data_IF_361898168806
#
_entry.id   IF_361898168806
#
_cell.length_a   1.000
_cell.length_b   1.000
_cell.length_c   1.000
_cell.angle_alpha   90.00
_cell.angle_beta   90.00
_cell.angle_gamma   90.00
#
_symmetry.space_group_name_H-M   'P 1'
#
loop_
_entity.id
_entity.type
_entity.pdbx_description
1 polymer ?
#
# COMPACT_ATOMS: atom_id res chain seq x y z
N UNK A 1 2.52 -6.70 -8.35
CA UNK A 1 3.29 -5.71 -9.40
C UNK A 1 4.09 -5.06 -8.09
N UNK A 2 4.90 -4.36 -8.61
CA UNK A 2 5.72 -3.43 -7.90
C UNK A 2 5.27 -1.90 -7.64
N UNK A 3 4.56 -1.41 -6.14
CA UNK A 3 4.05 0.03 -6.55
C UNK A 3 5.37 0.69 -6.03
N UNK A 4 5.35 1.76 -7.09
CA UNK A 4 6.59 2.13 -6.65
C UNK A 4 6.11 3.60 -5.93
N UNK A 5 6.30 3.48 -4.55
CA UNK A 5 6.36 5.10 -3.76
C UNK A 5 7.64 5.69 -3.79
N UNK A 6 7.49 6.82 -4.21
CA UNK A 6 8.40 8.00 -3.93
C UNK A 6 8.48 8.79 -3.40
N UNK A 7 9.25 8.22 -1.87
CA UNK A 7 9.05 9.53 -0.98
C UNK A 7 10.60 10.17 -1.58
N UNK A 8 10.31 11.89 -1.67
CA UNK A 8 10.62 12.52 -1.94
C UNK A 8 11.38 13.81 -1.08
N UNK A 9 12.67 13.60 -0.25
CA UNK A 9 13.66 14.41 0.62
C UNK A 9 14.27 14.94 -0.37
N UNK A 10 13.94 16.12 -0.65
CA UNK A 10 14.51 17.29 -1.79
C UNK A 10 15.53 18.06 -0.61
N UNK A 11 16.86 18.18 -1.51
CA UNK A 11 17.46 19.68 -1.31
C UNK A 11 18.03 20.34 -2.24
N UNK A 12 17.76 21.17 -2.48
CA UNK A 12 18.15 22.23 -3.74
C UNK A 12 19.39 22.17 -5.01
N UNK A 13 18.79 22.87 -6.24
CA UNK A 13 19.13 22.51 -7.20
C UNK A 13 20.20 23.35 -7.79
N UNK A 14 21.29 23.19 -8.51
CA UNK A 14 22.04 23.89 -9.24
C UNK A 14 21.97 22.99 -10.99
N UNK A 15 22.17 23.96 -11.44
CA UNK A 15 22.24 23.86 -13.18
C UNK A 15 23.58 23.34 -13.65
N UNK A 16 22.89 22.54 -15.14
CA UNK A 16 24.03 22.09 -16.08
C UNK A 16 23.38 21.69 -17.63
N UNK A 17 23.09 22.04 -18.44
CA UNK A 17 23.02 21.58 -20.02
C UNK A 17 23.92 20.59 -20.32
N UNK A 18 23.35 19.56 -20.92
CA UNK A 18 23.76 19.31 -22.71
C UNK A 18 22.97 18.03 -22.93
N UNK A 19 23.26 18.20 -24.43
CA UNK A 19 22.67 16.91 -25.36
C UNK A 19 22.39 15.55 -25.26
N UNK A 20 21.71 14.45 -25.80
CA UNK A 20 22.77 13.24 -26.05
C UNK A 20 21.18 12.14 -25.94
N UNK A 21 20.69 12.18 -27.28
CA UNK A 21 19.57 10.87 -27.11
C UNK A 21 19.93 9.46 -27.09
N UNK A 22 19.63 8.60 -26.11
CA UNK A 22 19.73 7.47 -25.86
C UNK A 22 18.57 6.79 -25.27
N UNK A 23 17.58 6.54 -25.63
CA UNK A 23 16.41 5.97 -25.14
C UNK A 23 16.72 4.97 -23.70
N UNK A 24 16.87 5.15 -22.60
CA UNK A 24 17.09 4.66 -21.33
C UNK A 24 16.26 2.79 -21.81
N UNK A 25 16.44 1.96 -20.97
CA UNK A 25 15.73 1.05 -20.67
C UNK A 25 14.61 1.46 -19.32
N UNK A 26 13.82 0.76 -19.06
CA UNK A 26 12.60 1.31 -18.05
C UNK A 26 13.43 1.25 -16.69
N UNK A 27 14.54 0.39 -16.47
CA UNK A 27 14.78 0.40 -15.26
C UNK A 27 16.18 1.48 -14.56
N UNK A 28 16.14 2.32 -15.70
CA UNK A 28 17.56 3.08 -15.89
C UNK A 28 16.97 4.81 -15.21
N UNK A 29 15.77 4.95 -14.75
CA UNK A 29 15.11 6.36 -14.26
C UNK A 29 14.83 6.07 -12.65
N UNK A 30 15.41 5.02 -11.72
CA UNK A 30 15.24 4.99 -10.15
C UNK A 30 16.07 6.56 -9.62
N UNK A 31 16.22 7.94 -9.18
CA UNK A 31 16.38 8.70 -8.55
C UNK A 31 17.19 8.06 -7.67
N UNK A 32 18.52 8.49 -7.47
CA UNK A 32 19.21 8.52 -6.18
C UNK A 32 18.46 8.54 -5.10
N UNK A 33 18.40 7.60 -3.84
CA UNK A 33 18.16 7.87 -2.68
C UNK A 33 16.43 6.84 -2.66
N UNK A 34 15.59 6.42 -3.78
CA UNK A 34 14.65 6.27 -4.09
C UNK A 34 14.89 4.17 -3.58
N UNK A 35 14.15 4.10 -2.27
CA UNK A 35 13.81 2.55 -1.85
C UNK A 35 12.69 2.08 -2.68
N UNK A 36 12.91 0.89 -3.37
CA UNK A 36 11.85 0.04 -3.81
C UNK A 36 11.50 -1.30 -2.85
N UNK A 37 10.72 -1.72 -2.61
CA UNK A 37 10.31 -2.88 -2.08
C UNK A 37 9.54 -3.93 -3.13
N UNK A 38 9.51 -5.45 -3.04
CA UNK A 38 7.80 -6.52 -2.89
C UNK A 38 7.46 -6.61 -2.25
N UNK A 39 5.86 -6.62 -2.12
CA UNK A 39 5.11 -6.50 -1.81
C UNK A 39 3.46 -7.64 -2.04
N UNK A 40 3.30 -8.12 -1.31
CA UNK A 40 1.91 -9.39 -1.38
C UNK A 40 0.79 -8.46 -0.70
N UNK A 41 -0.43 -8.32 -1.21
CA UNK A 41 -2.14 -8.35 -0.90
C UNK A 41 -2.96 -9.07 -0.93
N UNK A 42 -3.02 -8.81 0.88
CA UNK A 42 -4.42 -9.40 0.44
C UNK A 42 -5.76 -8.78 0.78
N UNK A 43 -6.87 -9.32 -0.31
CA UNK A 43 -8.22 -8.42 0.00
C UNK A 43 -9.02 -9.38 0.66
N UNK A 44 -9.36 -8.35 2.10
CA UNK A 44 -10.52 -8.66 3.25
C UNK A 44 -11.46 -9.42 2.04
N UNK A 45 -11.86 -10.86 2.12
CA UNK A 45 -12.88 -11.12 1.45
C UNK A 45 -14.15 -11.88 2.38
N UNK A 46 -14.09 -11.75 3.66
CA UNK A 46 -14.85 -12.48 4.61
C UNK A 46 -14.70 -13.72 4.68
N UNK A 47 -14.30 -14.49 4.04
CA UNK A 47 -13.94 -16.35 3.49
C UNK A 47 -12.54 -16.27 3.96
N UNK A 48 -11.36 -16.39 3.57
CA UNK A 48 -10.16 -16.66 3.40
C UNK A 48 -9.05 -15.34 4.33
N UNK A 49 -9.84 -14.33 3.95
CA UNK A 49 -9.36 -13.21 4.94
C UNK A 49 -10.67 -12.20 5.70
N UNK A 50 -10.75 -12.55 6.74
CA UNK A 50 -11.48 -11.73 7.68
C UNK A 50 -10.53 -10.37 7.73
N UNK A 51 -11.92 -9.35 8.64
CA UNK A 51 -10.84 -7.58 9.76
C UNK A 51 -9.95 -8.22 10.34
N UNK A 52 -10.13 -9.88 11.11
CA UNK A 52 -8.64 -10.00 12.09
C UNK A 52 -8.01 -10.74 11.07
N UNK A 53 -6.57 -9.37 11.28
CA UNK A 53 -5.50 -10.58 11.04
C UNK A 53 -4.92 -11.51 11.50
N UNK A 54 -4.99 -12.08 12.85
CA UNK A 54 -4.17 -13.67 12.92
C UNK A 54 -2.82 -13.93 12.45
N UNK A 55 -2.14 -13.01 12.39
CA UNK A 55 -0.36 -12.89 12.10
C UNK A 55 -0.28 -11.28 12.29
N UNK A 56 1.01 -11.55 12.32
CA UNK A 56 1.87 -9.91 11.85
C UNK A 56 1.98 -9.41 13.61
N UNK A 57 2.11 -9.85 14.28
CA UNK A 57 1.72 -9.49 15.41
C UNK A 57 0.75 -8.67 16.06
N UNK A 58 -0.50 -8.42 14.79
CA UNK A 58 -1.57 -7.88 14.98
C UNK A 58 -2.61 -8.44 15.90
N UNK A 59 -3.10 -8.07 16.91
CA UNK A 59 -4.52 -8.69 17.80
C UNK A 59 -5.17 -8.05 17.32
N UNK A 60 -6.26 -8.86 17.51
CA UNK A 60 -8.10 -8.23 16.75
C UNK A 60 -8.11 -6.69 17.45
N UNK A 61 -7.83 -6.03 18.79
CA UNK A 61 -7.69 -4.87 19.01
C UNK A 61 -7.12 -4.04 18.42
N UNK A 62 -5.76 -4.47 18.00
CA UNK A 62 -4.87 -3.65 16.87
C UNK A 62 -5.93 -3.87 15.57
N UNK A 63 -6.49 -4.67 14.92
CA UNK A 63 -7.16 -4.72 13.92
C UNK A 63 -8.33 -3.33 13.79
N UNK A 64 -9.17 -3.61 15.10
CA UNK A 64 -10.19 -2.89 15.30
C UNK A 64 -9.28 -1.22 15.33
N UNK A 65 -8.26 -0.75 15.66
CA UNK A 65 -7.97 0.24 16.34
C UNK A 65 -7.48 0.73 14.99
N UNK A 66 -6.61 0.25 13.83
CA UNK A 66 -6.31 0.78 12.51
C UNK A 66 -7.86 0.10 11.37
N UNK A 67 -8.49 -0.24 11.38
CA UNK A 67 -9.81 -0.41 10.62
C UNK A 67 -10.76 0.97 11.08
N UNK A 68 -10.82 1.59 12.40
CA UNK A 68 -12.01 2.46 12.75
C UNK A 68 -11.04 4.16 12.40
N UNK A 69 -9.60 3.81 11.95
CA UNK A 69 -8.90 5.03 10.90
C UNK A 69 -10.05 5.56 9.59
N UNK A 70 -10.23 4.09 9.27
CA UNK A 70 -11.04 4.73 7.75
C UNK A 70 -12.64 4.87 8.35
N UNK A 71 -13.23 6.50 7.51
CA UNK A 71 -14.47 6.65 7.63
C UNK A 71 -15.50 5.31 6.89
N UNK A 72 -15.40 4.61 5.87
CA UNK A 72 -15.79 3.61 5.39
C UNK A 72 -15.81 2.38 5.74
N UNK A 73 -15.24 2.07 7.13
CA UNK A 73 -15.05 1.19 7.93
C UNK A 73 -16.26 0.91 9.33
N UNK A 74 -16.86 2.49 9.72
CA UNK A 74 -17.73 3.10 10.50
C UNK A 74 -19.24 2.12 10.23
N UNK A 75 -19.72 1.40 9.08
CA UNK A 75 -20.96 1.02 9.33
C UNK A 75 -20.62 -1.12 9.24
N UNK A 76 -19.50 -1.19 9.05
CA UNK A 76 -18.81 -2.84 9.41
C UNK A 76 -18.74 -2.74 10.27
N UNK A 77 -18.10 -1.92 12.12
CA UNK A 77 -17.34 -1.99 12.85
C UNK A 77 -18.60 -2.87 13.84
N UNK A 78 -19.81 -3.12 13.91
CA UNK A 78 -20.23 -3.56 15.06
C UNK A 78 -20.30 -4.94 14.77
N UNK A 79 -19.88 -5.44 13.31
CA UNK A 79 -20.09 -7.00 12.73
C UNK A 79 -18.93 -7.56 12.91
N UNK A 80 -17.62 -6.53 12.69
CA UNK A 80 -16.43 -6.95 12.92
C UNK A 80 -15.98 -7.26 13.70
N UNK A 81 -16.45 -6.68 15.15
CA UNK A 81 -16.30 -6.84 16.45
C UNK A 81 -17.22 -8.27 16.92
N UNK A 82 -18.24 -8.49 16.40
CA UNK A 82 -18.41 -10.04 16.72
C UNK A 82 -18.14 -11.15 16.14
N UNK A 83 -17.60 -10.90 15.06
CA UNK A 83 -16.73 -12.56 14.26
C UNK A 83 -15.82 -12.21 13.05
N UNK A 84 -15.08 -11.21 13.35
CA UNK A 84 -13.91 -10.61 12.69
C UNK A 84 -14.51 -10.08 10.98
N UNK A 85 -15.83 -10.05 10.91
CA UNK A 85 -16.47 -9.08 9.32
C UNK A 85 -17.10 -11.33 9.10
N UNK A 86 -16.99 -12.03 9.36
CA UNK A 86 -17.21 -13.06 8.48
C UNK A 86 -18.72 -13.49 8.06
N UNK A 87 -20.02 -13.08 9.10
CA UNK A 87 -20.96 -12.38 8.38
C UNK A 87 -21.26 -11.20 7.23
N UNK A 88 -20.58 -10.61 7.21
CA UNK A 88 -20.69 -9.35 6.19
C UNK A 88 -20.75 -9.61 4.83
N UNK A 89 -21.06 -9.51 4.05
CA UNK A 89 -21.34 -9.53 2.71
C UNK A 89 -20.42 -8.47 2.10
N UNK A 90 -19.29 -8.04 1.72
CA UNK A 90 -19.01 -7.34 1.10
C UNK A 90 -19.17 -6.80 -0.60
N UNK A 91 -19.94 -7.55 -1.51
CA UNK A 91 -20.21 -7.86 -2.39
C UNK A 91 -19.99 -6.58 -3.45
N UNK A 92 -20.88 -5.89 -3.49
CA UNK A 92 -21.29 -4.18 -3.33
C UNK A 92 -21.35 -3.30 -2.61
N UNK A 93 -20.13 -3.60 -1.74
CA UNK A 93 -19.26 -2.64 -0.86
C UNK A 93 -18.32 -1.54 -1.72
N UNK A 94 -18.41 -0.33 -1.52
CA UNK A 94 -17.73 0.81 -2.56
C UNK A 94 -16.50 1.05 -2.09
N UNK A 95 -15.97 -0.09 -0.99
CA UNK A 95 -14.71 0.01 -0.60
C UNK A 95 -14.03 -1.45 -0.66
N UNK A 96 -12.91 -1.33 -0.75
CA UNK A 96 -12.43 -2.80 -0.76
C UNK A 96 -11.10 -2.97 0.51
N UNK A 97 -11.37 -3.71 1.11
CA UNK A 97 -10.14 -3.61 2.23
C UNK A 97 -9.25 -4.36 2.18
N UNK A 98 -8.00 -4.01 1.94
CA UNK A 98 -6.79 -4.88 2.24
C UNK A 98 -5.97 -4.90 2.96
N UNK A 99 -4.97 -6.13 3.02
CA UNK A 99 -3.60 -5.73 3.83
C UNK A 99 -2.44 -5.68 2.71
N UNK A 100 -1.42 -4.74 2.86
CA UNK A 100 -0.01 -5.00 2.00
C UNK A 100 0.89 -5.18 2.73
N UNK A 101 1.94 -6.43 2.73
CA UNK A 101 2.85 -7.01 3.08
C UNK A 101 4.24 -6.89 2.35
N UNK A 102 5.08 -5.68 2.54
CA UNK A 102 6.58 -5.78 2.33
C UNK A 102 7.07 -7.16 2.44
N UNK A 103 7.93 -7.82 1.50
CA UNK A 103 8.46 -9.35 1.57
C UNK A 103 9.86 -9.04 1.43
N UNK A 104 10.50 -8.11 0.48
CA UNK A 104 11.96 -7.66 0.07
C UNK A 104 12.18 -6.70 -0.56
N UNK A 105 13.46 -6.02 -0.39
CA UNK A 105 13.58 -5.01 -0.50
C UNK A 105 14.39 -5.48 -2.00
N UNK A 106 14.02 -4.18 -3.10
CA UNK A 106 14.51 -4.81 -4.48
C UNK A 106 15.47 -4.46 -5.19
N UNK A 107 16.01 -2.66 -4.84
CA UNK A 107 17.43 -1.95 -5.28
C UNK A 107 18.07 -1.72 -4.02
N UNK A 108 18.03 -1.94 -2.91
CA UNK A 108 18.91 -1.63 -1.50
C UNK A 108 18.95 -2.99 -0.70
N UNK A 109 20.26 -2.78 -0.13
CA UNK A 109 19.99 -4.14 0.91
C UNK A 109 19.68 -3.89 2.51
N UNK A 110 19.62 -4.76 3.10
CA UNK A 110 18.76 -4.81 4.39
C UNK A 110 19.56 -3.69 5.49
N UNK A 111 20.38 -2.84 5.02
CA UNK A 111 21.17 -1.97 6.44
C UNK A 111 21.00 -0.59 5.46
N UNK A 112 20.20 -0.02 4.94
CA UNK A 112 19.33 0.72 4.19
C UNK A 112 19.27 1.54 5.56
N UNK A 113 18.83 1.11 6.52
CA UNK A 113 18.28 1.93 7.62
C UNK A 113 16.65 1.92 7.75
N UNK A 114 15.89 0.84 7.33
CA UNK A 114 14.56 1.09 7.24
C UNK A 114 14.17 -0.11 7.43
N UNK A 115 12.91 -0.69 8.09
CA UNK A 115 12.08 -1.29 8.69
C UNK A 115 10.67 -1.85 7.78
N UNK A 116 10.63 -2.99 7.40
CA UNK A 116 9.78 -3.43 6.43
C UNK A 116 9.29 -4.65 7.12
N UNK A 117 9.38 -5.16 8.37
CA UNK A 117 8.86 -6.19 9.32
C UNK A 117 7.42 -5.57 9.11
N UNK A 118 6.62 -4.69 9.74
CA UNK A 118 5.68 -4.53 9.80
C UNK A 118 4.27 -4.52 8.80
N UNK A 119 3.72 -4.18 8.04
CA UNK A 119 2.36 -3.90 6.73
C UNK A 119 1.75 -2.85 6.86
N UNK A 120 0.34 -2.80 5.85
CA UNK A 120 -0.26 -1.63 6.14
C UNK A 120 -1.50 -2.54 5.80
N UNK A 121 -2.57 -1.78 6.88
CA UNK A 121 -3.70 -1.75 6.83
C UNK A 121 -4.19 -0.82 5.60
N UNK A 122 -5.23 -1.19 4.57
CA UNK A 122 -5.52 -0.43 3.56
C UNK A 122 -6.61 -0.53 2.87
N UNK A 123 -7.32 0.87 2.41
CA UNK A 123 -8.56 1.04 2.12
C UNK A 123 -8.80 1.54 0.50
N UNK A 124 -9.18 1.21 -0.45
CA UNK A 124 -9.42 1.48 -1.64
C UNK A 124 -10.93 1.82 -1.92
N UNK A 125 -10.74 2.95 -2.58
CA UNK A 125 -12.54 3.62 -2.87
C UNK A 125 -12.79 3.01 -4.63
N UNK A 126 -13.50 2.69 -4.74
CA UNK A 126 -14.16 2.07 -6.03
C UNK A 126 -14.70 3.38 -6.47
N UNK A 127 -15.23 4.32 -5.93
CA UNK A 127 -15.70 5.50 -6.78
C UNK A 127 -15.10 6.92 -7.34
N UNK A 128 -13.77 6.62 -6.46
CA UNK A 128 -12.38 7.97 -7.11
C UNK A 128 -11.30 7.32 -7.07
N UNK A 129 -10.78 6.17 -7.12
CA UNK A 129 -9.60 5.20 -7.38
C UNK A 129 -8.64 5.74 -6.39
N UNK A 130 -9.11 6.28 -5.09
CA UNK A 130 -8.14 6.87 -3.66
C UNK A 130 -7.88 5.17 -3.17
N UNK A 131 -6.51 5.49 -2.97
CA UNK A 131 -6.03 4.40 -2.04
C UNK A 131 -5.51 5.11 0.00
N UNK A 132 -6.27 4.50 0.71
CA UNK A 132 -5.44 5.25 2.22
C UNK A 132 -5.23 3.95 2.84
N UNK A 133 -4.28 3.81 3.94
CA UNK A 133 -3.38 2.90 4.29
C UNK A 133 -2.83 3.87 6.07
N UNK A 134 -2.71 3.05 6.64
CA UNK A 134 -1.89 3.07 8.03
C UNK A 134 -1.20 1.97 8.35
N UNK A 135 -0.03 2.24 8.58
CA UNK A 135 1.21 1.17 8.55
C UNK A 135 0.69 0.51 10.18
N UNK A 136 1.24 -0.46 10.26
CA UNK A 136 1.41 -1.24 11.28
C UNK A 136 2.98 -2.00 11.61
N UNK A 137 3.66 -1.92 12.79
CA UNK A 137 4.33 -2.38 13.37
C UNK A 137 4.66 -2.20 14.89
N UNK A 138 4.21 -3.25 15.57
CA UNK A 138 4.59 -2.82 17.30
C UNK A 138 5.10 -2.14 17.57
N UNK A 139 6.92 -2.34 16.79
CA UNK A 139 7.75 -1.24 17.38
C UNK A 139 8.37 -0.08 16.82
N UNK A 140 7.14 0.63 15.78
CA UNK A 140 7.19 1.84 15.21
C UNK A 140 5.97 2.68 15.84
N UNK A 141 6.17 3.80 15.38
CA UNK A 141 5.17 4.62 15.65
C UNK A 141 3.96 4.52 15.09
N UNK A 142 3.07 4.91 15.56
CA UNK A 142 1.74 4.00 14.93
C UNK A 142 0.79 4.89 13.74
N UNK A 143 0.24 4.39 12.89
CA UNK A 143 -0.89 4.70 12.28
C UNK A 143 -0.04 5.93 11.50
N UNK A 144 1.08 5.71 10.80
CA UNK A 144 1.81 6.41 9.73
C UNK A 144 1.28 5.75 8.48
N UNK A 145 0.27 7.17 8.04
CA UNK A 145 -0.14 7.42 6.97
C UNK A 145 0.00 6.95 5.30
N UNK A 146 -0.16 6.12 4.87
CA UNK A 146 -0.37 6.17 3.02
C UNK A 146 -0.99 7.12 2.48
N UNK A 147 -1.29 7.86 1.56
CA UNK A 147 -2.26 7.96 0.53
C UNK A 147 -1.69 8.30 -0.43
N UNK A 148 -2.44 7.13 -1.65
CA UNK A 148 -2.32 7.33 -3.09
C UNK A 148 -3.25 7.95 -3.51
N UNK A 149 -3.27 8.27 -4.94
CA UNK A 149 -4.46 8.68 -5.67
C UNK A 149 -3.87 8.21 -7.28
N UNK A 150 -4.47 7.47 -8.43
CA UNK A 150 -4.26 7.81 -9.45
C UNK A 150 -4.03 8.72 -9.89
N UNK A 151 -2.90 8.89 -10.84
CA UNK A 151 -2.54 10.44 -11.81
C UNK A 151 -2.68 9.43 -13.55
N UNK A 152 -3.34 10.29 -14.14
CA UNK A 152 -3.88 10.07 -15.25
C UNK A 152 -2.91 11.39 -16.19
N UNK A 153 -2.41 11.97 -15.76
CA UNK A 153 -1.27 13.22 -15.83
C UNK A 153 -0.36 13.30 -16.39
N UNK A 154 0.77 13.15 -17.43
CA UNK A 154 2.39 12.77 -17.38
C UNK A 154 2.90 11.43 -17.98
N UNK A 155 3.67 11.38 -18.02
CA UNK A 155 4.29 10.07 -19.15
C UNK A 155 5.20 9.39 -18.24
N UNK A 156 4.66 9.19 -16.82
CA UNK A 156 5.45 8.52 -15.69
C UNK A 156 4.61 7.05 -14.81
N UNK A 157 2.89 6.66 -14.98
CA UNK A 157 2.92 5.83 -14.83
C UNK A 157 2.19 5.18 -16.24
N UNK A 158 2.22 3.94 -15.88
CA UNK A 158 1.87 2.81 -17.02
C UNK A 158 1.00 2.28 -16.14
N UNK A 159 -0.60 2.21 -17.18
CA UNK A 159 -1.64 1.65 -16.68
C UNK A 159 -1.33 0.35 -17.96
N UNK A 160 -1.91 -0.59 -17.38
CA UNK A 160 -1.91 -1.88 -18.43
C UNK A 160 -3.73 -2.18 -18.52
N UNK A 161 -4.40 -2.44 -19.97
CA UNK A 161 -5.91 -2.63 -20.32
C UNK A 161 -6.33 -3.97 -19.61
N UNK A 162 -5.30 -4.67 -20.15
CA UNK A 162 -5.80 -6.08 -19.42
C UNK A 162 -5.27 -7.16 -19.41
N UNK A 163 -4.15 -8.40 -18.03
CA UNK A 163 -3.54 -9.33 -18.38
C UNK A 163 -3.87 -10.02 -18.07
N UNK A 164 -4.18 -10.99 -18.22
CA UNK A 164 -4.55 -12.81 -17.87
C UNK A 164 -3.44 -13.14 -17.62
N UNK A 165 -3.12 -14.05 -16.29
CA UNK A 165 -1.72 -15.18 -15.96
C UNK A 165 -2.71 -16.92 -16.42
N UNK A 166 -2.26 -17.50 -17.76
CA UNK A 166 -2.83 -19.04 -17.92
C UNK A 166 -1.84 -19.93 -17.14
#
# INVERSE_FOLDING_TARGET
MPVRVAESSAPSQLSGSNCGQTSPSACSLLSVGQVVTFWEGEIVDTKNYTFFTGKWEATPEDDIRHWTKFPSFSALQSHVEVDGGKSLDLSNYQYIFMRWKEQYFVNVGTDCGLTIAGFYYVCFSCSDGSINGFYYDPNSSPFQKLELKSTNEGRQGFSFSSYELR
#
